data_IF_750522810142
#
_entry.id   IF_750522810142
#
_cell.length_a   1.000
_cell.length_b   1.000
_cell.length_c   1.000
_cell.angle_alpha   90.00
_cell.angle_beta   90.00
_cell.angle_gamma   90.00
#
_symmetry.space_group_name_H-M   'P 1'
#
loop_
_entity.id
_entity.type
_entity.pdbx_description
1 polymer ?
#
# COMPACT_ATOMS: atom_id res chain seq x y z
N UNK A 1 9.31 -12.89 8.22
CA UNK A 1 9.13 -12.14 8.84
C UNK A 1 7.99 -11.63 8.80
N UNK A 2 6.54 -9.93 9.29
CA UNK A 2 5.42 -10.30 8.73
C UNK A 2 5.49 -9.57 7.52
N UNK A 3 5.74 -10.38 6.34
CA UNK A 3 6.26 -9.93 5.16
C UNK A 3 5.44 -9.14 4.52
N UNK A 4 3.91 -8.40 4.89
CA UNK A 4 2.94 -8.13 4.56
C UNK A 4 2.60 -6.73 4.93
N UNK A 5 3.65 -6.28 4.51
CA UNK A 5 3.38 -4.80 5.04
C UNK A 5 4.17 -3.74 4.17
N UNK A 6 3.30 -2.62 3.33
CA UNK A 6 4.02 -1.78 2.56
C UNK A 6 4.40 -0.58 3.17
N UNK A 7 5.34 0.12 3.36
CA UNK A 7 5.71 1.23 3.59
C UNK A 7 5.58 2.50 2.49
N UNK A 8 4.99 3.42 2.81
CA UNK A 8 4.85 4.51 2.05
C UNK A 8 6.41 4.93 1.41
N UNK A 9 7.57 4.33 1.66
CA UNK A 9 8.79 4.79 1.13
C UNK A 9 8.91 3.66 -0.10
N UNK A 10 8.25 2.41 0.29
CA UNK A 10 8.20 1.40 -1.10
C UNK A 10 6.98 1.76 -1.94
N UNK A 11 5.85 2.35 -1.44
CA UNK A 11 5.02 3.30 -3.08
C UNK A 11 5.53 3.51 -3.43
N UNK A 12 6.00 5.30 -2.62
CA UNK A 12 6.99 6.27 -4.01
C UNK A 12 7.54 5.35 -4.80
N UNK A 13 8.42 4.25 -4.00
CA UNK A 13 9.74 3.65 -5.13
C UNK A 13 9.03 2.98 -6.06
N UNK A 14 7.78 2.60 -5.96
CA UNK A 14 6.70 2.24 -6.73
C UNK A 14 6.19 2.99 -8.02
N UNK A 15 6.33 3.97 -7.53
CA UNK A 15 5.68 5.45 -8.25
C UNK A 15 4.59 5.66 -7.94
N UNK A 16 3.99 4.75 -6.73
CA UNK A 16 2.68 5.07 -6.44
C UNK A 16 2.54 6.29 -5.54
N UNK A 17 1.56 7.35 -5.30
CA UNK A 17 1.39 8.50 -4.17
C UNK A 17 0.66 7.70 -3.20
N UNK A 18 1.49 7.83 -2.23
CA UNK A 18 0.56 7.40 -0.71
C UNK A 18 -0.82 8.30 -0.86
N UNK A 19 -1.07 9.45 -0.82
CA UNK A 19 -2.42 9.50 -1.10
C UNK A 19 -3.54 8.74 -1.31
N UNK A 20 -3.07 8.18 -2.97
CA UNK A 20 -3.98 7.14 -3.32
C UNK A 20 -4.69 6.11 -2.28
N UNK A 21 -3.96 5.50 -1.18
CA UNK A 21 -4.55 4.72 -0.39
C UNK A 21 -5.81 5.13 0.03
N UNK A 22 -5.44 6.43 0.10
CA UNK A 22 -6.78 7.26 1.26
C UNK A 22 -8.14 6.85 0.40
N UNK A 23 -7.87 7.08 -1.12
CA UNK A 23 -8.55 7.23 -1.92
C UNK A 23 -9.05 6.45 -2.37
N UNK A 24 -8.64 5.34 -2.28
CA UNK A 24 -8.67 4.11 -3.65
C UNK A 24 -8.52 2.95 -2.41
N UNK A 25 -7.74 2.80 -1.13
CA UNK A 25 -8.19 2.07 -0.04
C UNK A 25 -8.36 2.52 1.22
N UNK A 26 -9.52 3.29 1.35
CA UNK A 26 -10.05 3.92 2.46
C UNK A 26 -10.33 3.05 3.66
N UNK A 27 -10.39 1.81 3.56
CA UNK A 27 -10.35 0.63 4.86
C UNK A 27 -8.79 0.33 5.45
N UNK A 28 -7.49 0.54 4.74
CA UNK A 28 -6.39 0.56 4.76
C UNK A 28 -5.95 1.38 6.00
N UNK A 29 -5.52 0.60 7.25
CA UNK A 29 -5.36 1.44 8.51
C UNK A 29 -3.63 1.48 8.51
N UNK A 30 -3.30 3.06 8.28
CA UNK A 30 -1.75 2.97 8.21
C UNK A 30 -1.38 2.77 9.82
N UNK A 31 -0.22 2.05 9.65
CA UNK A 31 0.59 1.90 11.27
C UNK A 31 1.62 2.54 10.86
N UNK A 32 2.21 2.98 11.81
CA UNK A 32 3.44 3.56 11.98
C UNK A 32 4.72 3.26 12.65
N UNK A 33 5.50 2.75 11.62
CA UNK A 33 6.61 2.14 11.73
C UNK A 33 7.54 2.54 12.87
N UNK A 34 8.64 2.30 13.17
CA UNK A 34 9.95 2.69 13.56
C UNK A 34 10.32 3.69 13.29
N UNK A 35 10.89 4.68 12.83
CA UNK A 35 11.31 5.92 12.17
C UNK A 35 10.16 7.01 11.61
N UNK A 36 8.31 6.61 12.12
CA UNK A 36 7.64 7.65 12.14
C UNK A 36 7.08 7.55 10.49
N UNK A 37 7.13 6.30 9.70
CA UNK A 37 7.31 6.08 8.55
C UNK A 37 5.82 5.30 8.12
N UNK A 38 4.84 5.37 7.50
CA UNK A 38 3.30 4.77 7.44
C UNK A 38 3.42 3.68 6.58
N UNK A 39 3.44 2.71 7.42
CA UNK A 39 2.97 1.42 6.99
C UNK A 39 1.43 0.98 6.12
N UNK A 40 1.26 -0.01 5.44
CA UNK A 40 -0.22 -0.29 5.18
C UNK A 40 0.02 -2.00 4.94
N UNK A 41 -1.09 -2.75 5.83
CA UNK A 41 -1.00 -3.80 5.03
C UNK A 41 -1.06 -3.99 3.51
N UNK A 42 -0.12 -4.83 2.66
CA UNK A 42 -0.01 -5.08 1.30
C UNK A 42 -1.29 -5.53 1.13
N UNK A 43 -2.26 -6.77 1.79
CA UNK A 43 -3.81 -7.26 1.05
C UNK A 43 -5.02 -6.43 0.70
N UNK A 44 -4.45 -5.10 1.83
CA UNK A 44 -5.63 -4.07 1.76
C UNK A 44 -5.49 -2.96 1.03
N UNK A 45 -3.68 -3.07 0.06
CA UNK A 45 -3.34 -2.32 -0.84
C UNK A 45 -3.84 -2.98 -2.19
N UNK A 46 -4.30 -3.79 -2.44
CA UNK A 46 -4.20 -4.54 -3.66
C UNK A 46 -4.84 -3.96 -4.52
N UNK A 47 -5.64 -2.82 -4.31
CA UNK A 47 -5.78 -2.16 -5.32
C UNK A 47 -5.40 -1.07 -5.92
N UNK A 48 -4.45 -0.70 -5.42
CA UNK A 48 -3.02 -0.17 -5.77
C UNK A 48 -1.97 -0.72 -6.95
N UNK A 49 -2.03 -1.92 -6.44
CA UNK A 49 -1.12 -2.63 -6.98
C UNK A 49 -1.41 -3.31 -8.98
N UNK A 50 -2.79 -3.57 -9.01
CA UNK A 50 -3.66 -3.18 -10.29
C UNK A 50 -3.47 -5.22 -10.47
N UNK A 51 -4.50 -5.83 -10.45
CA UNK A 51 -4.46 -7.04 -10.80
C UNK A 51 -3.53 -7.32 -12.76
N UNK A 52 -2.69 -7.58 -12.54
CA UNK A 52 -2.27 -7.75 -13.86
C UNK A 52 -2.94 -8.87 -14.49
N UNK A 53 -3.83 -8.63 -15.60
CA UNK A 53 -4.38 -9.67 -16.48
C UNK A 53 -5.85 -10.38 -15.70
N UNK A 54 -6.71 -9.77 -16.65
CA UNK A 54 -7.97 -10.44 -16.40
C UNK A 54 -8.99 -9.71 -17.84
N UNK A 55 -8.79 -9.42 -18.92
CA UNK A 55 -9.73 -9.99 -20.29
C UNK A 55 -10.36 -11.71 -19.99
N UNK A 56 -11.38 -11.53 -19.85
CA UNK A 56 -12.75 -12.14 -19.68
C UNK A 56 -13.64 -11.87 -19.93
#
# INVERSE_FOLDING_TARGET
MPEDYVSECDLKALGIDPALVRILCPWAIALVGHGGVRCWPHDDLAPLFGAEGGEQ
#
